data_IF_753651538453
#
_entry.id   IF_753651538453
#
_cell.length_a   1.000
_cell.length_b   1.000
_cell.length_c   1.000
_cell.angle_alpha   90.00
_cell.angle_beta   90.00
_cell.angle_gamma   90.00
#
_symmetry.space_group_name_H-M   'P 1'
#
loop_
_entity.id
_entity.type
_entity.pdbx_description
1 polymer ?
#
# COMPACT_ATOMS: atom_id res chain seq x y z
N UNK A 1 -11.98 2.79 -4.83
CA UNK A 1 -10.92 4.04 -5.33
C UNK A 1 -9.59 3.93 -4.34
N UNK A 2 -9.40 3.61 -3.34
CA UNK A 2 -8.06 3.60 -2.16
C UNK A 2 -7.14 2.79 -3.12
N UNK A 3 -7.53 1.00 -3.81
CA UNK A 3 -6.84 0.55 -4.33
C UNK A 3 -6.00 0.70 -5.66
N UNK A 4 -6.74 1.64 -6.10
CA UNK A 4 -6.49 2.01 -7.47
C UNK A 4 -5.13 3.28 -7.56
N UNK A 5 -5.73 4.04 -6.56
CA UNK A 5 -4.54 5.49 -6.45
C UNK A 5 -3.43 4.45 -5.33
N UNK A 6 -3.14 3.75 -4.92
CA UNK A 6 -2.30 2.52 -4.51
C UNK A 6 -1.46 2.24 -5.44
N UNK A 7 -2.00 1.22 -6.17
CA UNK A 7 -1.71 1.04 -7.30
C UNK A 7 -1.05 1.84 -8.71
N UNK A 8 -1.39 2.92 -8.28
CA UNK A 8 -0.66 3.51 -9.64
C UNK A 8 0.35 4.53 -9.15
N UNK A 9 0.32 4.85 -7.61
CA UNK A 9 1.68 5.64 -6.72
C UNK A 9 2.83 3.90 -6.81
N UNK A 10 2.84 3.02 -6.48
CA UNK A 10 3.42 2.13 -6.64
C UNK A 10 3.77 1.61 -7.66
N UNK A 11 3.52 1.74 -9.24
CA UNK A 11 3.90 1.77 -10.37
C UNK A 11 4.70 2.81 -10.74
N UNK A 12 4.10 4.08 -10.80
CA UNK A 12 5.23 5.10 -10.50
C UNK A 12 6.50 5.24 -9.51
N UNK A 13 6.14 4.45 -8.37
CA UNK A 13 7.68 4.39 -7.52
C UNK A 13 8.48 3.04 -8.52
N UNK A 14 7.86 1.94 -8.55
CA UNK A 14 8.78 0.54 -9.81
C UNK A 14 9.49 1.41 -10.70
N UNK A 15 8.96 2.73 -11.44
CA UNK A 15 9.20 2.98 -12.86
C UNK A 15 10.41 3.52 -12.53
N UNK A 16 9.75 5.29 -11.23
CA UNK A 16 11.35 5.66 -10.38
C UNK A 16 12.68 5.43 -10.29
N UNK A 17 12.09 3.68 -9.31
CA UNK A 17 13.22 3.34 -8.77
C UNK A 17 13.92 2.47 -9.39
N UNK A 18 13.39 1.68 -10.94
CA UNK A 18 14.07 1.26 -11.91
C UNK A 18 15.00 1.92 -12.59
N UNK A 19 14.55 3.30 -12.84
CA UNK A 19 15.45 4.62 -13.65
C UNK A 19 16.32 4.67 -12.60
N UNK A 20 16.57 4.53 -11.51
CA UNK A 20 17.82 4.56 -10.03
C UNK A 20 18.70 2.98 -10.12
N UNK A 21 18.33 2.43 -10.77
CA UNK A 21 18.70 1.46 -11.24
C UNK A 21 18.41 -0.08 -9.76
N UNK A 22 17.76 0.59 -8.78
CA UNK A 22 16.81 -0.09 -7.83
C UNK A 22 16.24 -1.19 -8.22
N UNK A 23 16.91 -2.80 -8.69
CA UNK A 23 15.95 -3.80 -8.92
C UNK A 23 15.29 -4.39 -7.74
N UNK A 24 15.65 -4.39 -6.10
CA UNK A 24 14.60 -4.63 -5.46
C UNK A 24 13.17 -4.05 -5.08
N UNK A 25 13.96 -2.65 -4.96
CA UNK A 25 13.35 -1.74 -4.64
C UNK A 25 11.98 -1.44 -5.80
N UNK A 26 12.35 -1.79 -7.10
CA UNK A 26 11.43 -1.98 -8.67
C UNK A 26 10.73 -2.65 -8.40
N UNK A 27 10.91 -4.02 -8.06
CA UNK A 27 10.24 -5.54 -7.84
C UNK A 27 9.51 -5.22 -6.29
N UNK A 28 9.86 -4.69 -5.35
CA UNK A 28 8.79 -4.58 -4.57
C UNK A 28 7.31 -3.79 -4.57
N UNK A 29 8.33 -2.81 -5.10
CA UNK A 29 7.00 -1.59 -5.76
C UNK A 29 5.83 -2.45 -6.73
N UNK A 30 6.73 -3.29 -7.69
CA UNK A 30 5.99 -3.29 -9.10
C UNK A 30 4.55 -4.65 -8.34
N UNK A 31 5.44 -5.81 -7.40
CA UNK A 31 4.25 -6.80 -7.26
C UNK A 31 3.52 -6.19 -6.04
N UNK A 32 3.84 -5.04 -5.21
CA UNK A 32 2.77 -3.53 -4.45
C UNK A 32 1.40 -3.42 -5.55
N UNK A 33 2.38 -2.69 -6.70
CA UNK A 33 1.32 -2.40 -7.36
C UNK A 33 0.24 -3.11 -8.04
N UNK A 34 0.73 -4.23 -8.58
CA UNK A 34 -0.36 -5.76 -9.23
C UNK A 34 -1.14 -6.50 -7.82
N UNK A 35 -0.56 -6.50 -6.65
CA UNK A 35 -1.44 -6.79 -5.21
C UNK A 35 -2.55 -5.63 -5.43
N UNK A 36 -2.51 -4.80 -5.66
CA UNK A 36 -3.59 -3.75 -5.12
C UNK A 36 -4.15 -4.00 -6.76
N UNK A 37 -3.86 -3.97 -7.33
CA UNK A 37 -4.88 -4.03 -8.78
C UNK A 37 -5.63 -5.37 -8.68
N UNK A 38 -5.02 -6.43 -8.09
CA UNK A 38 -5.80 -7.82 -7.98
C UNK A 38 -6.59 -7.91 -6.91
N UNK A 39 -6.38 -6.96 -5.48
CA UNK A 39 -7.58 -7.09 -4.70
C UNK A 39 -8.76 -6.19 -4.79
N UNK A 40 -8.53 -5.51 -6.21
CA UNK A 40 -9.99 -4.86 -6.87
C UNK A 40 -11.16 -6.08 -7.46
N UNK A 41 -10.39 -6.79 -8.02
CA UNK A 41 -11.44 -7.51 -8.18
C UNK A 41 -12.25 -8.51 -7.08
N UNK A 42 -11.40 -8.50 -5.48
CA UNK A 42 -12.26 -8.97 -4.95
C UNK A 42 -12.67 -8.22 -3.72
N UNK A 43 -12.85 -6.83 -4.28
CA UNK A 43 -13.24 -5.58 -3.10
C UNK A 43 -15.13 -5.83 -3.39
N UNK A 44 -15.39 -5.73 -1.99
CA UNK A 44 -16.88 -6.36 -1.99
C UNK A 44 -17.49 -7.27 -1.08
N UNK A 45 -16.64 -8.19 -0.73
CA UNK A 45 -16.75 -9.64 0.14
C UNK A 45 -16.23 -10.07 1.28
N UNK A 46 -16.87 -10.27 2.19
CA UNK A 46 -16.37 -10.29 3.68
C UNK A 46 -15.10 -10.70 3.61
N UNK A 47 -14.82 -12.15 2.61
CA UNK A 47 -13.07 -11.96 2.62
C UNK A 47 -11.98 -11.45 2.13
N UNK A 48 -12.77 -10.58 1.02
CA UNK A 48 -12.42 -9.37 0.72
C UNK A 48 -11.96 -8.22 1.33
N UNK A 49 -12.19 -7.95 2.32
CA UNK A 49 -12.18 -6.92 3.69
C UNK A 49 -11.04 -7.53 4.20
N UNK A 50 -10.72 -8.44 4.65
CA UNK A 50 -9.42 -9.08 5.65
C UNK A 50 -8.22 -9.00 4.72
N UNK A 51 -8.52 -9.35 3.26
CA UNK A 51 -7.26 -9.17 2.27
C UNK A 51 -6.84 -7.81 2.29
N UNK A 52 -7.91 -6.86 2.11
CA UNK A 52 -7.46 -5.91 2.34
C UNK A 52 -7.13 -4.87 3.02
N UNK A 53 -7.07 -5.25 4.71
CA UNK A 53 -6.49 -4.95 5.14
C UNK A 53 -4.93 -5.62 5.43
N UNK A 54 -4.66 -6.58 5.17
CA UNK A 54 -3.80 -6.91 5.17
C UNK A 54 -2.78 -6.56 3.72
N UNK A 55 -3.32 -6.58 2.78
CA UNK A 55 -2.91 -5.47 1.82
C UNK A 55 -2.07 -4.14 1.95
N UNK A 56 -3.60 -3.27 2.39
CA UNK A 56 -2.76 -1.75 3.44
C UNK A 56 -1.61 -1.88 4.36
N UNK A 57 -1.35 -2.82 5.25
CA UNK A 57 -0.20 -2.87 5.91
C UNK A 57 0.80 -3.31 5.48
N UNK A 58 0.40 -4.19 4.07
CA UNK A 58 1.49 -4.66 3.14
C UNK A 58 2.18 -2.80 2.51
N UNK A 59 1.23 -2.48 1.99
CA UNK A 59 1.71 -0.74 1.22
C UNK A 59 1.98 -0.10 2.13
N UNK A 60 2.07 0.11 3.50
CA UNK A 60 2.89 0.88 4.96
C UNK A 60 4.17 0.27 5.14
N UNK A 61 4.25 -1.10 4.51
CA UNK A 61 6.17 -1.46 5.29
C UNK A 61 6.94 -1.12 4.01
N UNK A 62 6.44 -1.47 2.78
CA UNK A 62 6.60 -1.04 1.15
C UNK A 62 6.89 0.45 1.55
N UNK A 63 6.25 1.30 1.55
CA UNK A 63 5.93 2.58 2.03
C UNK A 63 6.87 2.83 2.95
N UNK A 64 7.04 2.62 3.82
CA UNK A 64 8.05 2.92 5.03
C UNK A 64 9.48 2.21 4.96
N UNK A 65 9.58 1.21 3.49
CA UNK A 65 10.93 0.65 3.47
C UNK A 65 11.34 1.77 1.93
N UNK A 66 10.61 2.31 1.33
CA UNK A 66 10.91 3.18 0.26
C UNK A 66 11.14 4.62 0.73
N UNK A 67 10.70 5.06 1.82
CA UNK A 67 10.73 6.34 2.76
C UNK A 67 12.58 6.29 3.32
N UNK A 68 12.93 5.10 3.82
CA UNK A 68 14.01 5.00 4.39
C UNK A 68 15.05 4.55 3.55
N UNK A 69 14.81 4.32 2.17
CA UNK A 69 16.06 4.55 1.01
C UNK A 69 16.02 5.46 0.60
N UNK A 70 15.22 6.48 0.09
CA UNK A 70 15.18 8.16 0.49
C UNK A 70 15.66 8.98 1.40
N UNK A 71 15.27 8.85 2.22
CA UNK A 71 15.76 9.63 3.92
C UNK A 71 17.55 9.16 3.57
N UNK A 72 17.89 7.58 3.80
CA UNK A 72 19.53 7.60 3.65
C UNK A 72 19.99 8.65 2.30
N UNK A 73 19.27 8.51 1.12
CA UNK A 73 20.24 8.93 0.27
C UNK A 73 20.00 10.57 0.05
N UNK A 74 20.03 11.50 0.92
CA UNK A 74 19.62 12.84 0.92
C UNK A 74 18.28 13.59 0.32
N UNK A 75 17.74 12.58 -0.44
CA UNK A 75 16.58 13.34 -1.09
C UNK A 75 16.09 14.24 -0.40
N UNK A 76 15.56 15.73 -0.22
CA UNK A 76 14.78 16.04 0.55
C UNK A 76 13.58 16.77 -0.13
N UNK A 77 12.05 15.80 1.00
CA UNK A 77 11.08 15.85 1.00
C UNK A 77 10.32 14.48 0.88
N UNK A 78 11.30 13.53 -0.73
CA UNK A 78 10.65 12.49 -0.96
C UNK A 78 10.25 11.37 -0.03
N UNK A 79 11.26 11.48 1.32
CA UNK A 79 10.91 10.49 2.18
C UNK A 79 9.49 10.83 2.83
N UNK A 80 9.51 12.01 3.13
CA UNK A 80 7.80 12.63 3.75
C UNK A 80 6.69 12.01 3.26
N UNK A 81 6.99 12.29 1.90
CA UNK A 81 5.80 12.09 1.29
C UNK A 81 5.20 10.45 1.06
N UNK A 82 6.57 9.42 1.24
CA UNK A 82 6.66 8.13 1.79
C UNK A 82 6.07 7.58 3.08
N UNK A 83 6.18 8.50 3.78
CA UNK A 83 5.90 8.24 5.44
C UNK A 83 4.15 8.84 5.49
N UNK A 84 3.70 9.77 4.57
CA UNK A 84 2.74 10.00 4.67
C UNK A 84 1.91 9.15 4.15
N UNK A 85 2.14 8.86 2.98
CA UNK A 85 1.42 7.57 2.64
C UNK A 85 1.78 6.15 3.60
N UNK A 86 2.20 5.94 3.91
CA UNK A 86 2.43 4.99 5.24
C UNK A 86 1.38 5.06 6.22
N UNK A 87 1.71 6.00 6.55
CA UNK A 87 0.46 6.47 7.31
C UNK A 87 -1.15 6.53 6.93
N UNK A 88 -1.32 7.31 5.75
CA UNK A 88 -2.75 6.81 5.32
C UNK A 88 -2.77 5.11 4.90
N UNK A 89 -1.91 4.42 4.50
CA UNK A 89 -2.13 3.12 4.74
C UNK A 89 -2.64 2.46 6.25
N UNK A 90 -1.74 2.62 7.09
CA UNK A 90 -2.39 1.93 8.62
C UNK A 90 -3.96 3.07 9.04
N UNK A 91 -3.96 4.06 8.52
CA UNK A 91 -5.32 4.37 8.54
C UNK A 91 -6.38 4.15 8.26
N UNK A 92 -6.25 3.92 6.76
CA UNK A 92 -7.28 3.27 5.72
C UNK A 92 -7.22 1.17 6.45
N UNK A 93 -6.33 0.91 6.62
CA UNK A 93 -6.34 -0.12 7.23
C UNK A 93 -7.24 -0.66 8.36
N UNK A 94 -6.85 0.36 9.33
CA UNK A 94 -7.88 0.42 11.22
C UNK A 94 -9.34 0.50 10.03
N UNK A 95 -9.28 1.27 9.48
CA UNK A 95 -10.77 1.90 9.18
C UNK A 95 -11.82 0.69 8.50
N UNK A 96 -10.67 -0.06 7.49
CA UNK A 96 -11.75 -1.49 6.72
C UNK A 96 -11.21 -2.80 7.87
N UNK A 97 -10.44 -2.43 9.69
CA UNK A 97 -10.31 -3.71 10.05
C UNK A 97 -11.86 -3.14 10.62
N UNK A 98 -12.06 -1.86 11.43
CA UNK A 98 -13.47 -1.71 12.10
C UNK A 98 -14.34 -1.79 11.44
N UNK A 99 -14.64 -2.26 10.39
CA UNK A 99 -15.69 -2.02 9.35
C UNK A 99 -16.08 -4.06 9.41
N UNK A 100 -14.32 -4.48 9.01
CA UNK A 100 -15.15 -5.94 9.34
C UNK A 100 -15.45 -6.60 10.45
N UNK A 101 -14.69 -5.85 11.40
CA UNK A 101 -15.78 -6.36 12.80
C UNK A 101 -17.32 -6.20 13.49
N UNK A 102 -17.61 -4.98 12.49
CA UNK A 102 -19.09 -4.74 12.57
C UNK A 102 -19.96 -5.94 11.68
N UNK A 103 -19.47 -5.69 10.59
CA UNK A 103 -19.95 -7.07 9.93
C UNK A 103 -20.05 -8.54 10.12
N UNK A 104 -19.07 -8.96 11.40
CA UNK A 104 -19.14 -10.12 12.01
C UNK A 104 -20.07 -10.17 12.83
N UNK A 105 -20.71 -9.49 13.62
CA UNK A 105 -21.51 -9.37 14.43
C UNK A 105 -22.87 -8.88 14.09
N UNK A 106 -23.53 -8.81 13.04
CA UNK A 106 -24.21 -9.03 12.80
C UNK A 106 -25.08 -10.71 12.69
N UNK A 107 -26.45 -10.90 13.84
CA UNK A 107 -26.83 -12.79 13.70
C UNK A 107 -27.41 -12.46 12.46
N UNK A 108 -27.87 -13.76 11.33
CA UNK A 108 -28.05 -13.94 10.57
C UNK A 108 -29.95 -13.63 10.87
#
# INVERSE_FOLDING_TARGET
MALILNAGLFALAAFTSFSDGKMILTGLCGITALANLLALRSSGKAAGMRMQVLLMLFNAAVAGATAYDYAQRGTQYLHLAWILVACISVAVAALFYRRSRRLSHEPP
#
